data_IF_909881241547
#
_entry.id   IF_909881241547
#
_cell.length_a   1.000
_cell.length_b   1.000
_cell.length_c   1.000
_cell.angle_alpha   90.00
_cell.angle_beta   90.00
_cell.angle_gamma   90.00
#
_symmetry.space_group_name_H-M   'P 1'
#
loop_
_entity.id
_entity.type
_entity.pdbx_description
1 polymer ?
#
# COMPACT_ATOMS: atom_id res chain seq x y z
N UNK A 1 8.44 -37.34 -21.51
CA UNK A 1 6.84 -37.13 -20.80
C UNK A 1 6.68 -37.25 -19.41
N UNK A 2 7.44 -36.14 -18.85
CA UNK A 2 6.77 -35.98 -17.74
C UNK A 2 6.56 -33.81 -17.37
N UNK A 3 5.66 -34.17 -17.37
CA UNK A 3 4.92 -32.52 -17.34
C UNK A 3 4.81 -32.28 -15.87
N UNK A 4 5.99 -31.36 -14.97
CA UNK A 4 5.99 -30.40 -14.95
C UNK A 4 4.61 -29.26 -15.05
N UNK A 5 3.57 -29.94 -14.07
CA UNK A 5 2.69 -28.28 -14.03
C UNK A 5 3.40 -27.40 -12.65
N UNK A 6 3.67 -26.75 -13.05
CA UNK A 6 4.07 -25.52 -12.25
C UNK A 6 2.95 -24.88 -11.59
N UNK A 7 2.12 -24.95 -11.41
CA UNK A 7 0.38 -24.24 -11.02
C UNK A 7 1.64 -22.78 -10.22
N UNK A 8 1.06 -21.70 -11.30
CA UNK A 8 1.49 -20.69 -10.89
C UNK A 8 0.91 -20.13 -9.54
N UNK A 9 2.21 -19.67 -8.94
CA UNK A 9 1.76 -19.06 -7.06
C UNK A 9 0.26 -17.94 -7.59
N UNK A 10 -0.11 -18.11 -6.96
CA UNK A 10 -1.84 -17.23 -6.08
C UNK A 10 -1.66 -16.07 -5.30
N UNK A 11 -0.98 -15.26 -5.97
CA UNK A 11 -1.17 -13.98 -5.17
C UNK A 11 -2.80 -12.90 -5.08
N UNK A 12 -3.21 -12.65 -3.96
CA UNK A 12 -4.19 -11.74 -3.65
C UNK A 12 -3.84 -10.40 -3.98
N UNK A 13 -4.31 -9.35 -4.41
CA UNK A 13 -4.25 -8.07 -4.18
C UNK A 13 -5.96 -7.36 -3.63
N UNK A 14 -5.70 -6.10 -2.81
CA UNK A 14 -7.08 -4.84 -3.15
C UNK A 14 -7.58 -4.72 -4.67
N UNK A 15 -8.42 -5.48 -4.88
CA UNK A 15 -9.12 -5.09 -6.23
C UNK A 15 -9.58 -3.46 -6.12
N UNK A 16 -10.34 -2.92 -7.53
CA UNK A 16 -10.58 -3.84 -8.37
C UNK A 16 -9.21 -3.66 -9.48
N UNK A 17 -9.25 -4.52 -10.56
CA UNK A 17 -8.31 -4.35 -11.54
C UNK A 17 -8.13 -3.23 -12.11
N UNK A 18 -7.22 -2.85 -12.38
CA UNK A 18 -6.26 -1.27 -12.66
C UNK A 18 -6.18 -0.83 -11.40
N UNK A 19 -6.20 -1.16 -9.97
CA UNK A 19 -6.38 -0.53 -8.85
C UNK A 19 -4.70 -0.12 -8.95
N UNK A 20 -4.38 1.28 -8.10
CA UNK A 20 -3.08 1.38 -7.61
C UNK A 20 -2.33 -0.04 -6.89
N UNK A 21 -3.08 -0.47 -6.48
CA UNK A 21 -2.90 -1.91 -5.42
C UNK A 21 -2.68 -3.19 -6.82
N UNK A 22 -3.46 -3.15 -7.41
CA UNK A 22 -3.00 -3.49 -8.93
C UNK A 22 -1.48 -3.50 -9.63
N UNK A 23 -1.70 -2.54 -9.92
CA UNK A 23 -0.24 -2.22 -10.30
C UNK A 23 1.13 -2.58 -9.71
N UNK A 24 0.15 -2.03 -8.34
CA UNK A 24 1.88 -2.21 -7.34
C UNK A 24 2.04 -3.93 -7.39
N UNK A 25 0.97 -4.74 -7.37
CA UNK A 25 0.85 -6.56 -7.35
C UNK A 25 1.71 -6.68 -8.68
N UNK A 26 1.38 -6.12 -9.91
CA UNK A 26 1.87 -6.70 -11.30
C UNK A 26 3.19 -6.08 -11.55
N UNK A 27 3.92 -4.72 -10.78
CA UNK A 27 5.18 -4.66 -10.24
C UNK A 27 6.08 -5.74 -9.91
N UNK A 28 6.13 -6.45 -9.34
CA UNK A 28 6.42 -7.36 -8.16
C UNK A 28 6.00 -9.05 -8.84
N UNK A 29 5.46 -8.98 -8.99
CA UNK A 29 4.57 -10.64 -9.51
C UNK A 29 4.37 -10.37 -10.97
N UNK A 30 4.76 -10.98 -11.59
CA UNK A 30 4.96 -10.92 -13.07
C UNK A 30 3.87 -12.02 -13.48
N UNK A 31 2.97 -11.81 -14.53
CA UNK A 31 2.00 -13.05 -14.55
C UNK A 31 2.85 -13.53 -15.29
N UNK A 32 3.72 -14.17 -16.11
CA UNK A 32 4.53 -14.95 -16.59
C UNK A 32 4.48 -16.23 -15.60
N UNK A 33 4.89 -15.85 -14.14
CA UNK A 33 4.97 -16.30 -13.09
C UNK A 33 3.82 -16.84 -11.92
N UNK A 34 2.97 -16.22 -11.60
CA UNK A 34 2.28 -15.40 -10.93
C UNK A 34 0.66 -16.00 -11.29
N UNK A 35 -0.63 -16.12 -10.49
CA UNK A 35 -1.70 -15.75 -11.10
C UNK A 35 -2.24 -14.91 -9.90
N UNK A 36 -2.41 -13.39 -10.13
CA UNK A 36 -2.59 -12.50 -9.48
C UNK A 36 -4.53 -12.10 -9.28
N UNK A 37 -4.79 -12.22 -8.15
CA UNK A 37 -6.51 -11.98 -8.33
C UNK A 37 -6.71 -11.21 -7.36
N UNK A 38 -7.89 -10.58 -7.61
CA UNK A 38 -8.45 -9.05 -7.07
C UNK A 38 -9.20 -9.62 -5.90
N UNK A 39 -9.81 -8.76 -4.82
CA UNK A 39 -10.42 -9.00 -3.68
C UNK A 39 -10.84 -8.17 -3.08
N UNK A 40 -12.12 -8.00 -2.85
CA UNK A 40 -13.46 -6.75 -2.73
C UNK A 40 -12.49 -5.88 -1.49
N UNK A 41 -12.11 -6.49 -0.59
CA UNK A 41 -11.60 -5.68 0.84
C UNK A 41 -10.31 -6.11 1.02
N UNK A 42 -9.38 -5.23 1.89
CA UNK A 42 -8.34 -5.74 2.39
C UNK A 42 -8.61 -6.93 3.92
N UNK A 43 -9.59 -6.95 4.21
CA UNK A 43 -9.93 -8.32 5.10
C UNK A 43 -9.94 -9.85 4.23
N UNK A 44 -10.55 -9.31 3.22
CA UNK A 44 -10.76 -10.18 2.45
C UNK A 44 -9.18 -10.85 1.99
N UNK A 45 -8.12 -10.36 1.35
CA UNK A 45 -7.02 -10.45 1.18
C UNK A 45 -6.29 -11.04 2.35
N UNK A 46 -6.55 -10.64 3.77
CA UNK A 46 -6.19 -11.04 4.79
C UNK A 46 -6.40 -12.61 5.15
N UNK A 47 -7.79 -13.09 4.43
CA UNK A 47 -8.77 -13.98 5.22
C UNK A 47 -8.08 -15.24 3.98
N UNK A 48 -7.98 -14.62 2.75
CA UNK A 48 -7.40 -15.78 1.68
C UNK A 48 -6.29 -16.09 2.33
N UNK A 49 -4.72 -15.14 2.53
CA UNK A 49 -3.62 -15.32 2.88
C UNK A 49 -3.37 -16.27 4.25
N UNK A 50 -4.36 -15.84 5.36
CA UNK A 50 -4.68 -16.73 6.64
C UNK A 50 -4.86 -17.94 6.07
N UNK A 51 -5.93 -18.48 5.44
CA UNK A 51 -6.60 -19.46 5.27
C UNK A 51 -5.60 -20.22 4.15
N UNK A 52 -4.64 -19.96 4.29
CA UNK A 52 -3.74 -20.38 2.54
C UNK A 52 -4.01 -20.87 1.56
N UNK A 53 -5.30 -19.77 0.81
CA UNK A 53 -6.36 -19.82 -0.60
C UNK A 53 -4.97 -19.27 -1.70
N UNK A 54 -4.39 -18.56 -1.06
CA UNK A 54 -3.24 -18.21 -1.89
C UNK A 54 -1.99 -17.96 -1.13
N UNK A 55 -0.57 -17.39 -1.77
CA UNK A 55 0.59 -17.98 -1.12
C UNK A 55 0.34 -16.46 -0.48
N UNK A 56 0.37 -14.92 -1.12
CA UNK A 56 0.58 -14.19 -0.76
C UNK A 56 -0.48 -13.12 -1.19
N UNK A 57 -0.53 -12.05 -0.13
CA UNK A 57 -1.50 -10.96 -0.54
C UNK A 57 -0.72 -9.65 -0.38
N UNK A 58 -1.38 -8.54 -1.56
CA UNK A 58 -0.86 -7.01 -1.67
C UNK A 58 -1.67 -6.14 -1.33
N UNK A 59 -1.59 -5.26 -0.32
CA UNK A 59 -2.81 -4.44 0.79
C UNK A 59 -1.89 -2.98 0.95
N UNK A 60 -2.49 -1.99 0.44
CA UNK A 60 -1.81 -0.72 0.83
C UNK A 60 -1.61 -0.15 2.38
N UNK A 61 -1.02 0.31 2.55
CA UNK A 61 -0.16 0.47 4.10
C UNK A 61 -0.35 1.75 4.13
N UNK A 62 0.31 2.71 3.44
CA UNK A 62 0.64 4.33 3.80
C UNK A 62 0.65 5.03 2.35
N UNK A 63 0.21 6.39 2.60
CA UNK A 63 0.25 7.08 0.95
C UNK A 63 1.18 8.74 2.00
N UNK A 64 1.69 8.92 0.77
CA UNK A 64 2.69 10.05 1.47
C UNK A 64 1.91 11.52 1.68
N UNK A 65 0.45 11.44 0.78
CA UNK A 65 0.11 12.51 1.13
C UNK A 65 -1.12 12.22 2.66
N UNK A 66 -1.56 11.17 2.55
CA UNK A 66 -2.83 10.72 3.41
C UNK A 66 -2.42 10.21 4.68
N UNK A 67 -1.36 9.50 5.13
CA UNK A 67 -1.06 8.91 5.82
C UNK A 67 -1.11 7.65 5.85
N UNK A 68 -1.08 6.88 6.89
CA UNK A 68 -1.39 4.90 6.94
C UNK A 68 -3.03 5.01 6.77
N UNK A 69 -2.96 3.98 6.45
CA UNK A 69 -4.27 2.96 6.08
C UNK A 69 -4.87 2.16 7.07
N UNK A 70 -5.72 3.03 7.29
CA UNK A 70 -6.20 2.69 8.99
C UNK A 70 -6.36 1.17 9.15
N UNK A 71 -7.40 0.97 8.00
CA UNK A 71 -7.96 -0.80 7.93
C UNK A 71 -6.87 -2.07 8.06
N UNK A 72 -5.84 -1.16 7.66
CA UNK A 72 -4.62 -2.28 7.36
C UNK A 72 -3.86 -2.58 8.82
N UNK A 73 -3.86 -1.31 9.51
CA UNK A 73 -3.11 -1.56 10.82
C UNK A 73 -4.46 -2.43 12.02
N UNK A 74 -5.26 -1.79 11.50
CA UNK A 74 -6.93 -2.50 12.23
C UNK A 74 -6.78 -4.34 12.05
N UNK A 75 -6.30 -4.92 11.10
CA UNK A 75 -6.62 -6.37 10.72
C UNK A 75 -4.72 -6.84 11.52
N UNK A 76 -3.79 -5.61 11.15
CA UNK A 76 -2.23 -6.30 12.05
C UNK A 76 -2.98 -6.00 13.71
N UNK A 77 -4.13 -5.36 14.09
CA UNK A 77 -4.20 -5.67 15.51
C UNK A 77 -4.73 -6.64 16.03
N UNK A 78 -5.26 -7.27 15.18
CA UNK A 78 -6.39 -8.75 15.22
C UNK A 78 -6.89 -8.54 16.46
N UNK A 79 -7.62 -7.90 16.95
CA UNK A 79 -8.73 -7.43 18.31
C UNK A 79 -8.83 -9.22 18.19
N UNK A 80 -9.41 -9.66 17.25
CA UNK A 80 -10.27 -11.06 17.17
C UNK A 80 -9.32 -12.37 16.68
N UNK A 81 -8.11 -12.39 17.20
CA UNK A 81 -7.27 -13.56 16.43
C UNK A 81 -7.54 -14.17 15.40
N UNK A 82 -7.59 -13.06 14.39
CA UNK A 82 -8.47 -13.76 12.85
C UNK A 82 -7.11 -14.19 12.05
N UNK A 83 -6.36 -12.85 12.15
CA UNK A 83 -5.13 -13.31 11.45
C UNK A 83 -3.39 -13.68 12.00
N UNK A 84 -3.83 -14.79 13.20
CA UNK A 84 -2.27 -14.59 13.96
C UNK A 84 -1.49 -14.81 13.38
N UNK A 85 -1.45 -15.29 11.99
CA UNK A 85 -0.45 -16.01 11.20
C UNK A 85 0.38 -15.19 10.02
N UNK A 86 -0.40 -14.20 10.10
CA UNK A 86 0.13 -12.87 9.19
C UNK A 86 0.93 -12.31 9.36
N UNK A 87 2.52 -12.59 8.25
CA UNK A 87 3.48 -11.01 8.41
C UNK A 87 3.49 -10.30 7.32
N UNK A 88 4.29 -9.59 7.51
CA UNK A 88 5.04 -8.87 6.23
C UNK A 88 6.12 -9.33 5.72
N UNK A 89 6.23 -9.86 4.72
CA UNK A 89 7.32 -10.16 4.04
C UNK A 89 8.15 -9.21 2.89
N UNK A 90 7.52 -8.27 2.61
CA UNK A 90 7.91 -7.18 1.55
C UNK A 90 6.90 -6.31 1.10
N UNK A 91 7.60 -5.06 0.53
CA UNK A 91 7.15 -3.81 0.54
C UNK A 91 6.92 -3.39 -1.01
N UNK A 92 6.20 -2.61 -1.52
CA UNK A 92 6.57 -1.89 -2.74
C UNK A 92 5.66 -0.47 -2.55
N UNK A 93 6.81 0.52 -3.53
CA UNK A 93 6.74 2.26 -3.43
C UNK A 93 6.12 2.34 -4.75
N UNK A 94 4.60 3.07 -4.97
CA UNK A 94 4.54 3.04 -5.97
C UNK A 94 4.18 4.49 -6.13
N UNK A 95 4.55 5.39 -7.52
CA UNK A 95 4.28 6.49 -8.11
C UNK A 95 3.06 7.13 -8.12
N UNK A 96 1.90 7.30 -8.12
CA UNK A 96 0.86 7.77 -8.06
C UNK A 96 0.20 9.05 -8.49
N UNK A 97 0.42 8.81 -10.28
CA UNK A 97 -0.24 9.60 -10.92
C UNK A 97 -1.68 9.32 -11.08
N UNK A 98 -2.52 10.54 -11.35
CA UNK A 98 -3.77 10.70 -11.74
C UNK A 98 -3.67 11.53 -13.06
N UNK A 99 -4.81 11.01 -13.81
CA UNK A 99 -5.20 11.31 -14.78
C UNK A 99 -6.57 11.42 -15.41
N UNK A 100 -6.76 12.55 -15.92
CA UNK A 100 -8.33 12.93 -16.08
C UNK A 100 -8.50 11.88 -17.71
N UNK A 101 -9.82 11.10 -17.85
CA UNK A 101 -9.79 10.01 -18.67
C UNK A 101 -11.14 10.18 -19.22
N UNK A 102 -11.75 9.62 -20.69
CA UNK A 102 -13.05 10.07 -21.14
C UNK A 102 -13.47 10.01 -22.43
N UNK A 103 -13.94 10.35 -22.94
CA UNK A 103 -14.33 10.42 -24.67
C UNK A 103 -13.83 11.54 -25.19
N UNK A 104 -13.30 11.82 -26.44
CA UNK A 104 -12.48 12.86 -26.92
C UNK A 104 -14.13 13.52 -27.69
N UNK A 105 -14.04 14.98 -27.57
CA UNK A 105 -15.21 15.67 -28.20
C UNK A 105 -15.17 15.29 -29.77
N UNK A 106 -15.83 15.09 -30.34
CA UNK A 106 -16.64 14.97 -31.81
C UNK A 106 -16.12 15.87 -32.89
N UNK A 107 -15.90 17.24 -31.90
CA UNK A 107 -15.37 18.38 -32.35
C UNK A 107 -13.71 18.73 -32.33
N UNK A 108 -13.19 17.76 -31.79
CA UNK A 108 -11.83 18.28 -31.21
C UNK A 108 -10.75 17.97 -32.32
N UNK A 109 -10.14 19.25 -32.97
CA UNK A 109 -9.53 19.18 -34.02
C UNK A 109 -8.02 19.24 -33.39
N UNK A 110 -7.52 18.76 -32.30
CA UNK A 110 -6.10 18.68 -31.49
C UNK A 110 -5.62 17.79 -32.19
N UNK A 111 -4.74 18.01 -33.28
CA UNK A 111 -3.41 17.58 -33.14
C UNK A 111 -2.77 18.71 -32.50
N UNK A 112 -2.00 18.44 -31.11
CA UNK A 112 -1.13 19.26 -30.14
C UNK A 112 -0.07 18.50 -29.81
N UNK A 113 0.99 18.99 -30.53
CA UNK A 113 2.17 18.09 -29.98
C UNK A 113 2.57 18.69 -28.94
N UNK A 114 2.98 17.67 -28.17
CA UNK A 114 3.80 17.50 -26.39
C UNK A 114 5.48 18.86 -26.36
N UNK A 115 4.49 19.49 -25.92
CA UNK A 115 5.53 20.45 -25.32
C UNK A 115 5.23 20.69 -24.35
N UNK A 116 5.72 19.87 -22.93
CA UNK A 116 6.40 19.83 -21.88
C UNK A 116 6.55 20.87 -21.70
N UNK A 117 5.79 22.16 -21.20
CA UNK A 117 5.93 23.33 -20.13
C UNK A 117 5.44 23.38 -18.26
N UNK A 118 6.48 23.09 -17.93
CA UNK A 118 7.27 22.95 -16.23
C UNK A 118 6.15 23.90 -15.92
N UNK A 119 5.04 23.56 -15.00
CA UNK A 119 4.72 23.97 -13.78
C UNK A 119 2.89 23.76 -13.51
N UNK A 120 2.08 23.51 -14.69
CA UNK A 120 0.40 23.05 -14.09
C UNK A 120 0.24 22.00 -15.17
N UNK A 121 -0.18 20.90 -15.03
CA UNK A 121 -0.72 20.23 -15.94
C UNK A 121 -2.20 20.60 -16.60
N UNK A 122 -2.40 20.78 -18.05
CA UNK A 122 -3.41 20.96 -18.81
C UNK A 122 -4.17 19.89 -19.34
N UNK A 123 -5.14 20.07 -20.11
CA UNK A 123 -5.90 19.49 -20.75
C UNK A 123 -5.21 19.15 -22.10
N UNK A 124 -4.95 17.98 -22.93
CA UNK A 124 -4.87 17.41 -23.45
C UNK A 124 -5.84 17.68 -24.87
N UNK A 125 -6.48 17.32 -24.52
CA UNK A 125 -8.17 17.52 -25.63
C UNK A 125 -8.97 18.19 -25.33
N UNK A 126 -10.02 18.64 -26.18
CA UNK A 126 -11.32 19.51 -25.61
C UNK A 126 -12.06 19.09 -24.27
N UNK A 127 -12.67 19.34 -23.35
CA UNK A 127 -13.13 19.09 -22.34
C UNK A 127 -14.04 19.66 -21.92
N UNK A 128 -14.81 20.59 -22.74
CA UNK A 128 -15.66 21.38 -22.59
C UNK A 128 -17.30 20.50 -22.86
N UNK A 129 -17.27 19.57 -23.14
CA UNK A 129 -18.78 18.68 -23.26
C UNK A 129 -18.57 17.57 -22.05
N UNK A 130 -17.38 17.65 -21.42
CA UNK A 130 -18.04 16.91 -19.72
C UNK A 130 -18.24 17.94 -18.78
N UNK A 131 -19.91 16.97 -18.31
CA UNK A 131 -21.22 17.60 -17.58
C UNK A 131 -20.77 17.06 -15.91
N UNK A 132 -19.82 15.66 -16.06
CA UNK A 132 -19.93 14.88 -14.40
C UNK A 132 -18.35 14.40 -14.39
N UNK A 133 -17.96 14.04 -13.03
CA UNK A 133 -16.75 13.86 -13.10
C UNK A 133 -16.97 12.69 -12.14
N UNK A 134 -16.34 11.05 -12.35
CA UNK A 134 -16.33 10.52 -11.30
C UNK A 134 -14.91 10.11 -10.58
N UNK A 135 -14.75 9.70 -9.21
CA UNK A 135 -13.26 9.42 -8.49
C UNK A 135 -13.60 8.71 -7.38
N UNK A 136 -12.67 8.15 -6.67
CA UNK A 136 -12.57 8.09 -5.49
C UNK A 136 -12.57 9.43 -4.59
N UNK A 137 -13.18 9.31 -3.14
CA UNK A 137 -12.98 11.06 -2.55
C UNK A 137 -11.61 11.16 -2.38
N UNK A 138 -10.61 10.27 -2.01
CA UNK A 138 -9.41 11.36 -1.91
C UNK A 138 -8.68 11.59 -3.35
N UNK A 139 -8.88 11.21 -4.17
CA UNK A 139 -8.42 11.74 -5.59
C UNK A 139 -8.98 12.99 -5.43
N UNK A 140 -10.17 13.74 -5.34
CA UNK A 140 -10.63 14.64 -5.58
C UNK A 140 -9.50 15.83 -4.54
N UNK A 141 -8.96 15.51 -3.40
CA UNK A 141 -8.49 16.26 -2.32
C UNK A 141 -6.89 16.25 -3.25
N UNK A 142 -6.48 14.85 -3.87
CA UNK A 142 -5.29 15.10 -4.98
C UNK A 142 -5.02 15.95 -5.85
N UNK A 143 -6.69 16.31 -6.45
CA UNK A 143 -6.46 17.34 -7.69
C UNK A 143 -7.36 18.31 -7.73
N UNK A 144 -6.96 18.96 -6.99
CA UNK A 144 -7.71 20.17 -6.75
C UNK A 144 -7.83 21.41 -7.46
N UNK A 145 -6.07 21.39 -7.45
CA UNK A 145 -5.84 22.83 -8.26
C UNK A 145 -6.31 22.47 -9.89
N UNK A 146 -6.35 21.30 -10.33
CA UNK A 146 -7.00 20.70 -11.96
C UNK A 146 -8.32 21.16 -11.59
N UNK A 147 -8.61 20.61 -11.24
CA UNK A 147 -10.18 20.33 -10.96
C UNK A 147 -10.91 21.75 -10.94
N UNK A 148 -10.27 22.55 -10.15
CA UNK A 148 -10.65 24.21 -9.92
C UNK A 148 -10.61 25.25 -10.89
N UNK A 149 -9.82 24.81 -11.71
CA UNK A 149 -9.47 25.51 -13.12
C UNK A 149 -10.14 25.56 -14.23
N UNK A 150 -10.55 23.64 -13.93
CA UNK A 150 -11.02 23.52 -15.67
C UNK A 150 -12.29 22.86 -15.53
N UNK A 151 -12.86 22.27 -14.14
CA UNK A 151 -14.07 21.95 -14.04
C UNK A 151 -14.55 22.69 -12.80
N UNK A 152 -15.13 23.85 -12.93
CA UNK A 152 -15.49 25.02 -12.28
C UNK A 152 -17.43 24.40 -12.13
N UNK A 153 -18.26 24.28 -11.40
CA UNK A 153 -19.99 23.99 -11.40
C UNK A 153 -19.72 22.51 -11.93
N UNK A 154 -18.46 21.30 -12.32
CA UNK A 154 -18.99 20.53 -12.73
C UNK A 154 -19.30 19.53 -11.78
N UNK A 155 -20.19 18.39 -11.64
CA UNK A 155 -20.90 17.37 -10.69
C UNK A 155 -19.92 16.59 -10.90
N UNK A 156 -19.61 16.56 -9.54
CA UNK A 156 -18.54 15.35 -8.98
C UNK A 156 -19.21 14.06 -7.99
N UNK A 157 -19.23 12.90 -8.68
CA UNK A 157 -19.62 11.87 -8.39
C UNK A 157 -18.61 10.65 -7.24
N UNK A 158 -18.88 10.80 -6.00
CA UNK A 158 -17.77 9.60 -5.22
C UNK A 158 -18.47 8.39 -5.84
N UNK A 159 -17.29 7.39 -5.99
CA UNK A 159 -17.47 5.57 -6.02
C UNK A 159 -16.36 5.29 -5.39
N UNK A 160 -16.96 4.19 -5.35
CA UNK A 160 -15.83 2.80 -4.36
C UNK A 160 -14.59 2.76 -4.93
N UNK A 161 -13.82 3.18 -5.94
CA UNK A 161 -12.39 3.47 -6.17
C UNK A 161 -12.27 4.34 -7.44
N UNK A 162 -11.02 4.45 -8.08
CA UNK A 162 -10.72 5.75 -8.90
C UNK A 162 -10.54 4.53 -10.75
N UNK A 163 -10.76 2.99 -10.09
CA UNK A 163 -11.22 2.05 -11.22
C UNK A 163 -12.51 1.58 -11.12
N UNK A 164 -13.26 2.07 -10.61
CA UNK A 164 -14.79 2.09 -10.88
C UNK A 164 -15.03 2.98 -11.33
N UNK A 165 -14.31 4.05 -11.09
CA UNK A 165 -14.75 5.83 -12.21
C UNK A 165 -14.49 5.36 -13.83
N UNK A 166 -13.91 4.83 -13.80
CA UNK A 166 -13.19 3.83 -15.87
C UNK A 166 -14.10 3.27 -16.00
N UNK A 167 -14.56 2.23 -15.09
CA UNK A 167 -15.65 1.27 -15.46
C UNK A 167 -16.72 2.29 -16.06
N UNK A 168 -17.07 2.55 -15.01
CA UNK A 168 -18.51 3.89 -15.00
C UNK A 168 -18.44 4.81 -16.61
N UNK A 169 -17.24 5.26 -16.81
CA UNK A 169 -17.12 6.20 -17.99
C UNK A 169 -17.19 5.50 -19.18
N UNK A 170 -16.47 4.36 -19.20
CA UNK A 170 -16.56 3.90 -20.58
C UNK A 170 -18.17 3.11 -20.94
N UNK A 171 -18.68 3.02 -19.75
CA UNK A 171 -20.07 2.15 -19.98
C UNK A 171 -21.46 4.03 -20.80
N UNK A 172 -20.42 5.25 -20.51
CA UNK A 172 -21.58 6.43 -20.85
C UNK A 172 -21.38 6.73 -22.27
N UNK A 173 -22.75 6.14 -22.61
CA UNK A 173 -22.52 6.48 -24.52
C UNK A 173 -23.12 7.42 -24.87
N UNK A 174 -23.19 8.60 -23.83
CA UNK A 174 -23.18 10.28 -23.88
C UNK A 174 -21.97 11.02 -24.66
N UNK A 175 -20.85 9.94 -23.87
CA UNK A 175 -19.63 10.67 -23.74
C UNK A 175 -18.86 12.15 -23.16
N UNK A 176 -20.23 12.39 -22.24
CA UNK A 176 -20.23 13.85 -21.28
C UNK A 176 -19.21 13.50 -20.07
N UNK A 177 -19.38 12.22 -19.57
CA UNK A 177 -18.33 11.87 -18.44
C UNK A 177 -17.31 11.70 -18.21
N UNK A 178 -16.31 11.94 -17.51
CA UNK A 178 -14.66 11.77 -17.38
C UNK A 178 -14.60 11.12 -16.19
N UNK A 179 -13.73 10.24 -15.81
CA UNK A 179 -12.98 9.70 -14.98
C UNK A 179 -11.47 10.60 -13.73
N UNK A 180 -11.45 10.35 -12.73
CA UNK A 180 -10.13 10.84 -12.71
C UNK A 180 -9.55 9.27 -11.81
N UNK A 181 -8.60 8.87 -12.42
CA UNK A 181 -7.83 7.67 -12.87
C UNK A 181 -6.36 7.05 -13.01
N UNK A 182 -6.38 6.30 -12.94
CA UNK A 182 -4.73 5.41 -13.54
C UNK A 182 -4.64 5.36 -14.81
N UNK A 183 -3.50 5.80 -15.40
CA UNK A 183 -3.53 5.71 -16.71
C UNK A 183 -3.99 3.87 -17.44
N UNK A 184 -3.45 3.09 -16.39
CA UNK A 184 -3.74 1.66 -17.29
C UNK A 184 -5.34 1.20 -17.14
N UNK A 185 -6.12 2.19 -16.05
CA UNK A 185 -7.37 1.82 -15.75
C UNK A 185 -7.96 3.00 -17.55
N UNK A 186 -7.25 4.03 -18.04
CA UNK A 186 -7.70 4.45 -19.52
C UNK A 186 -7.61 3.22 -20.70
N UNK A 187 -6.15 2.67 -20.47
CA UNK A 187 -6.23 1.89 -21.49
C UNK A 187 -6.68 0.37 -21.36
N UNK A 188 -7.06 -0.13 -20.11
CA UNK A 188 -8.02 -1.13 -20.44
C UNK A 188 -9.57 -0.76 -20.48
N UNK A 189 -10.32 0.05 -20.16
CA UNK A 189 -11.48 0.79 -20.98
C UNK A 189 -11.46 1.69 -21.85
N UNK A 190 -10.78 1.57 -22.79
CA UNK A 190 -10.69 2.05 -24.27
C UNK A 190 -10.83 3.66 -23.87
N UNK A 191 -10.45 3.76 -22.74
CA UNK A 191 -10.78 5.72 -22.38
C UNK A 191 -9.97 6.62 -22.84
N UNK A 192 -9.98 7.55 -23.24
CA UNK A 192 -8.97 8.57 -24.17
C UNK A 192 -7.97 9.23 -23.00
N UNK A 193 -6.26 9.15 -22.93
CA UNK A 193 -6.31 10.59 -22.23
C UNK A 193 -6.27 12.16 -22.21
N UNK A 194 -7.59 12.77 -21.43
CA UNK A 194 -7.73 13.74 -21.79
C UNK A 194 -6.86 14.70 -20.59
N UNK A 195 -6.26 14.30 -19.68
CA UNK A 195 -4.53 15.17 -18.86
C UNK A 195 -4.23 14.02 -17.92
N UNK A 196 -2.84 14.11 -18.35
CA UNK A 196 -2.13 13.30 -17.38
C UNK A 196 -1.19 14.40 -16.50
N UNK A 197 -0.96 13.50 -15.19
CA UNK A 197 -0.54 14.20 -14.12
C UNK A 197 -1.03 15.55 -13.08
N UNK A 198 -2.51 15.08 -13.41
CA UNK A 198 -3.39 16.25 -12.69
C UNK A 198 -3.25 15.98 -11.24
N UNK A 199 -2.72 15.53 -10.78
CA UNK A 199 -2.33 15.67 -9.48
C UNK A 199 -1.66 16.73 -8.62
N UNK A 200 -1.73 17.36 -7.48
CA UNK A 200 -1.45 18.46 -6.82
C UNK A 200 0.28 18.74 -6.97
N UNK A 201 0.43 17.16 -6.17
CA UNK A 201 2.04 17.21 -5.60
C UNK A 201 2.26 16.64 -6.47
N UNK A 202 3.62 16.60 -6.76
CA UNK A 202 4.94 15.77 -7.63
C UNK A 202 5.23 14.77 -6.30
N UNK A 203 5.62 13.48 -6.42
CA UNK A 203 6.04 12.71 -5.84
C UNK A 203 5.43 11.91 -4.70
N UNK A 204 3.81 12.27 -4.92
CA UNK A 204 2.92 11.46 -4.69
C UNK A 204 3.26 10.00 -4.59
N UNK A 205 3.06 9.34 -3.76
CA UNK A 205 3.40 7.93 -3.32
C UNK A 205 2.58 7.14 -2.69
N UNK A 206 2.16 5.57 -2.97
CA UNK A 206 1.79 4.67 -1.78
C UNK A 206 3.11 3.58 -1.47
N UNK A 207 2.32 3.20 -0.35
CA UNK A 207 3.28 2.05 -0.40
C UNK A 207 2.42 1.41 0.33
N UNK A 208 2.91 0.16 -0.07
CA UNK A 208 2.04 -1.43 -0.09
C UNK A 208 3.03 -2.42 0.64
N UNK A 209 2.35 -3.31 1.97
CA UNK A 209 2.89 -4.13 2.06
C UNK A 209 2.34 -5.56 1.06
N UNK A 210 3.30 -6.27 1.24
CA UNK A 210 3.33 -7.98 0.57
C UNK A 210 3.18 -8.70 2.00
N UNK A 211 1.72 -9.69 1.96
CA UNK A 211 1.51 -9.91 3.44
C UNK A 211 1.91 -11.89 2.95
N UNK A 212 2.26 -12.68 3.77
CA UNK A 212 2.19 -14.06 3.87
C UNK A 212 1.62 -14.43 5.06
N UNK A 213 1.26 -16.03 5.37
CA UNK A 213 0.82 -17.12 6.41
C UNK A 213 2.78 -16.87 7.00
N UNK A 214 2.60 -17.25 8.22
CA UNK A 214 4.19 -17.68 9.02
C UNK A 214 3.82 -18.82 8.44
N UNK A 215 4.68 -19.80 8.01
CA UNK A 215 5.13 -21.10 7.69
C UNK A 215 6.02 -21.82 9.22
N UNK A 216 4.87 -22.52 10.33
CA UNK A 216 5.80 -22.90 11.60
C UNK A 216 6.90 -23.72 10.93
N UNK A 217 7.09 -24.24 9.72
CA UNK A 217 7.76 -24.86 9.40
C UNK A 217 8.89 -24.50 8.28
N UNK A 218 8.79 -23.27 7.62
CA UNK A 218 9.68 -22.58 6.87
C UNK A 218 10.67 -22.12 7.83
N UNK A 219 11.79 -22.64 7.96
CA UNK A 219 13.20 -22.10 7.77
C UNK A 219 13.23 -21.24 6.67
N UNK A 220 13.04 -19.69 6.95
CA UNK A 220 13.05 -18.18 6.26
C UNK A 220 14.48 -18.93 5.54
N UNK A 221 14.17 -18.85 4.04
CA UNK A 221 15.15 -19.58 3.41
C UNK A 221 15.83 -18.12 2.31
N UNK A 222 16.24 -17.00 3.38
CA UNK A 222 16.97 -16.19 3.30
C UNK A 222 18.25 -16.40 3.67
N UNK A 223 19.17 -16.72 2.74
CA UNK A 223 20.64 -17.06 3.10
C UNK A 223 21.18 -16.45 4.35
N UNK A 224 21.72 -17.11 4.99
CA UNK A 224 21.95 -17.30 6.33
C UNK A 224 23.32 -17.16 6.08
N UNK A 225 24.05 -15.70 4.98
CA UNK A 225 25.39 -15.50 5.23
C UNK A 225 25.66 -15.38 6.46
N UNK A 226 26.87 -16.43 6.31
CA UNK A 226 27.72 -16.55 7.69
C UNK A 226 27.81 -15.23 8.53
N UNK A 227 27.81 -14.79 9.87
CA UNK A 227 28.02 -14.24 10.99
C UNK A 227 28.33 -12.58 10.48
N UNK A 228 27.28 -11.99 9.14
CA UNK A 228 27.62 -10.76 9.36
C UNK A 228 27.84 -10.26 10.52
N UNK A 229 28.81 -9.36 10.72
CA UNK A 229 28.85 -8.13 11.79
C UNK A 229 27.73 -7.20 11.27
N UNK A 230 26.57 -7.37 12.43
CA UNK A 230 25.42 -6.17 12.32
C UNK A 230 26.16 -4.64 12.40
N UNK A 231 25.88 -4.35 11.02
CA UNK A 231 26.69 -2.78 10.59
C UNK A 231 25.67 -2.22 10.39
N UNK A 232 25.64 -1.05 10.35
CA UNK A 232 24.62 -0.17 10.45
C UNK A 232 23.93 -0.13 8.64
N UNK A 233 25.17 -0.45 7.59
CA UNK A 233 24.46 -0.86 6.57
C UNK A 233 23.59 -1.80 6.50
N UNK A 234 23.81 -2.71 6.64
CA UNK A 234 23.14 -4.53 7.20
C UNK A 234 21.73 -3.65 7.73
N UNK A 235 21.68 -3.26 8.89
CA UNK A 235 20.34 -2.58 9.57
C UNK A 235 19.53 -1.56 8.54
N UNK A 236 20.74 -0.66 7.84
CA UNK A 236 19.40 -0.05 7.15
C UNK A 236 19.23 -0.50 5.25
N UNK A 237 19.54 -2.03 5.39
CA UNK A 237 18.77 -2.94 4.29
C UNK A 237 17.53 -3.86 4.65
N UNK A 238 17.28 -3.76 5.73
CA UNK A 238 15.97 -4.49 6.47
C UNK A 238 15.08 -3.92 7.05
N UNK A 239 13.68 -3.74 7.17
CA UNK A 239 13.10 -3.01 8.33
C UNK A 239 12.30 -4.36 8.74
N UNK A 240 11.75 -3.95 9.86
CA UNK A 240 10.66 -4.92 10.84
C UNK A 240 9.87 -3.85 11.29
N UNK A 241 8.26 -4.58 11.21
CA UNK A 241 7.02 -3.77 11.65
C UNK A 241 6.91 -5.29 13.05
N UNK A 242 6.63 -4.48 14.61
CA UNK A 242 6.45 -4.69 15.79
C UNK A 242 5.19 -4.03 16.47
N UNK A 243 3.91 -4.61 16.37
CA UNK A 243 3.15 -4.88 17.54
C UNK A 243 3.41 -4.58 19.22
N UNK A 244 2.85 -3.89 20.22
CA UNK A 244 3.12 -3.73 21.25
C UNK A 244 2.14 -3.42 22.23
N UNK A 245 1.63 -3.79 23.47
CA UNK A 245 0.53 -2.89 24.27
C UNK A 245 1.54 -2.69 25.64
N UNK A 246 1.25 -1.43 25.99
CA UNK A 246 1.74 -0.86 27.47
C UNK A 246 0.96 -0.53 28.29
N UNK A 247 1.54 -0.58 29.45
CA UNK A 247 0.28 0.00 31.06
C UNK A 247 0.06 1.51 30.56
N UNK A 248 -1.32 1.58 30.58
CA UNK A 248 -1.80 3.60 30.57
C UNK A 248 -2.01 3.52 32.06
N UNK A 249 -1.55 3.06 33.39
CA UNK A 249 -1.39 3.65 34.27
C UNK A 249 -0.40 4.23 35.08
N UNK A 250 0.90 3.32 34.12
CA UNK A 250 2.09 4.07 34.51
C UNK A 250 3.24 5.34 33.63
N UNK A 251 3.59 6.33 34.31
CA UNK A 251 4.08 6.87 33.76
C UNK A 251 5.42 6.98 32.69
N UNK A 252 5.53 6.92 31.33
CA UNK A 252 6.44 7.08 30.91
C UNK A 252 6.89 5.65 30.02
N UNK A 253 5.63 4.64 30.38
CA UNK A 253 5.36 3.08 29.90
C UNK A 253 5.62 3.34 28.65
N UNK A 254 5.02 3.63 27.79
CA UNK A 254 5.51 4.04 26.07
C UNK A 254 7.07 4.49 25.91
N UNK A 255 7.62 5.38 26.58
CA UNK A 255 8.64 5.71 26.49
C UNK A 255 9.97 4.48 26.94
N UNK A 256 9.72 4.02 28.04
CA UNK A 256 10.56 2.70 28.39
C UNK A 256 10.38 1.48 27.41
N UNK A 257 9.52 1.56 26.49
CA UNK A 257 9.08 0.37 25.55
C UNK A 257 10.00 0.99 24.25
N UNK A 258 9.82 2.65 24.20
CA UNK A 258 10.89 3.35 22.82
C UNK A 258 12.47 2.99 23.12
N UNK A 259 12.48 3.28 24.40
CA UNK A 259 13.88 3.34 24.77
C UNK A 259 14.61 2.17 24.70
N UNK A 260 14.31 0.66 24.85
CA UNK A 260 14.76 -0.58 23.88
C UNK A 260 15.46 -0.36 22.81
N UNK A 261 14.51 0.24 21.90
CA UNK A 261 15.06 0.38 20.09
C UNK A 261 16.78 1.61 20.09
N UNK A 262 16.44 2.17 21.31
CA UNK A 262 17.39 3.03 21.51
C UNK A 262 18.49 2.56 21.59
N UNK A 263 18.72 1.74 23.47
CA UNK A 263 19.54 0.61 23.50
C UNK A 263 20.78 0.06 22.25
N UNK A 264 19.57 -0.88 21.35
CA UNK A 264 20.14 -1.11 20.51
C UNK A 264 20.42 -0.52 19.24
N UNK A 265 20.59 0.67 19.33
CA UNK A 265 20.49 1.27 17.72
C UNK A 265 19.87 1.01 17.06
N UNK A 266 18.53 0.87 17.06
CA UNK A 266 17.60 0.51 15.96
C UNK A 266 16.98 1.90 15.50
N UNK A 267 16.87 1.90 14.75
CA UNK A 267 16.10 3.20 13.81
C UNK A 267 14.89 3.18 13.89
N UNK A 268 13.91 4.38 14.53
CA UNK A 268 12.42 4.08 13.88
C UNK A 268 11.95 4.98 13.46
N UNK A 269 11.29 4.14 12.02
CA UNK A 269 10.88 4.76 10.65
C UNK A 269 9.75 5.54 11.05
N UNK A 270 8.75 4.47 11.68
CA UNK A 270 7.32 4.93 11.48
C UNK A 270 6.72 4.24 12.95
N UNK A 271 5.55 5.14 13.57
CA UNK A 271 4.89 5.02 14.90
C UNK A 271 3.21 5.23 14.28
N UNK A 272 2.54 4.13 14.73
CA UNK A 272 1.09 4.45 14.74
C UNK A 272 0.60 3.99 15.72
N UNK A 273 -0.88 4.36 16.05
CA UNK A 273 -1.42 3.56 17.44
C UNK A 273 -3.03 3.26 16.56
N UNK A 274 -3.33 2.60 17.28
CA UNK A 274 -4.88 1.68 17.60
C UNK A 274 -5.42 1.40 18.56
N UNK A 275 -6.76 1.84 18.78
CA UNK A 275 -7.53 1.23 20.15
C UNK A 275 -7.13 -0.13 20.19
N UNK A 276 -6.83 -0.52 21.71
CA UNK A 276 -6.56 -1.53 22.13
C UNK A 276 -8.64 -2.33 22.33
N UNK A 277 -8.90 -3.53 22.53
CA UNK A 277 -10.09 -3.92 23.89
C UNK A 277 -9.79 -4.77 24.41
N UNK A 278 -8.85 -4.67 25.47
CA UNK A 278 -8.04 -4.67 26.82
C UNK A 278 -8.84 -3.47 27.82
N UNK A 279 -9.27 -2.34 27.06
CA UNK A 279 -9.45 -1.35 28.07
C UNK A 279 -9.97 -0.47 27.44
N UNK A 280 -10.67 0.75 27.73
CA UNK A 280 -10.94 2.17 27.09
C UNK A 280 -9.43 2.97 27.12
N UNK A 281 -9.22 3.48 25.83
CA UNK A 281 -8.64 4.68 26.12
C UNK A 281 -7.04 3.74 26.12
N UNK A 282 -6.81 2.56 25.78
CA UNK A 282 -5.82 1.79 25.92
C UNK A 282 -5.27 1.27 24.04
N UNK A 283 -4.46 1.16 24.02
CA UNK A 283 -3.31 1.44 22.68
C UNK A 283 -2.77 0.20 22.01
N UNK A 284 -2.82 -0.30 21.11
CA UNK A 284 -1.72 -1.34 20.59
C UNK A 284 -1.08 0.08 19.78
N UNK A 285 0.50 -0.22 20.26
CA UNK A 285 1.42 0.95 19.11
C UNK A 285 1.80 -0.24 18.48
N UNK A 286 2.55 0.18 16.77
CA UNK A 286 3.08 -0.38 16.13
C UNK A 286 4.08 0.38 15.68
N UNK A 287 5.02 -0.03 15.51
CA UNK A 287 6.63 0.56 15.36
C UNK A 287 7.41 -0.33 14.27
N UNK A 288 7.74 0.40 13.22
CA UNK A 288 8.44 0.38 12.30
C UNK A 288 9.96 0.61 12.54
N UNK A 289 10.75 -0.16 12.47
CA UNK A 289 12.18 -0.62 12.90
C UNK A 289 13.18 -0.72 11.66
N UNK A 290 14.55 -0.09 11.52
CA UNK A 290 15.44 -0.64 10.46
C UNK A 290 16.06 -1.95 11.15
N UNK A 291 16.42 -2.99 10.46
CA UNK A 291 17.00 -4.31 10.66
C UNK A 291 15.92 -5.35 10.44
N UNK A 292 16.82 -6.63 10.98
CA UNK A 292 15.91 -7.51 10.96
C UNK A 292 15.76 -8.83 11.97
N UNK A 293 14.73 -9.20 11.90
CA UNK A 293 14.96 -10.68 13.06
C UNK A 293 15.60 -11.81 12.74
N UNK A 294 16.35 -12.41 12.90
CA UNK A 294 17.75 -13.45 12.42
C UNK A 294 16.95 -14.54 13.13
N UNK A 295 17.24 -15.84 12.66
CA UNK A 295 16.47 -17.30 12.56
C UNK A 295 17.60 -17.76 13.50
N UNK A 296 18.94 -17.64 13.52
CA UNK A 296 19.59 -17.78 14.97
C UNK A 296 19.40 -17.29 16.45
N UNK A 297 18.41 -16.48 16.24
CA UNK A 297 18.29 -15.89 17.14
C UNK A 297 19.12 -14.60 17.84
N UNK A 298 20.09 -14.03 17.08
CA UNK A 298 21.25 -13.39 17.14
C UNK A 298 20.75 -11.74 16.89
N UNK A 299 20.95 -10.67 17.07
CA UNK A 299 21.15 -9.26 16.62
C UNK A 299 20.18 -8.50 17.59
N UNK A 300 20.36 -6.99 16.85
CA UNK A 300 19.57 -6.31 17.32
C UNK A 300 18.38 -6.39 17.74
N UNK A 301 17.11 -6.36 16.61
CA UNK A 301 16.05 -6.93 16.48
C UNK A 301 15.58 -8.05 17.16
N UNK A 302 16.12 -8.83 17.22
CA UNK A 302 16.13 -10.14 18.60
C UNK A 302 16.12 -9.73 19.54
N UNK A 303 17.03 -8.77 20.12
CA UNK A 303 17.63 -8.78 21.38
C UNK A 303 16.63 -7.72 21.72
N UNK A 304 16.13 -6.82 21.25
CA UNK A 304 14.99 -5.59 21.42
C UNK A 304 14.01 -6.07 21.41
N UNK A 305 13.30 -7.32 20.91
CA UNK A 305 12.20 -7.86 20.84
C UNK A 305 12.00 -9.05 21.98
N UNK A 306 12.87 -9.19 22.80
CA UNK A 306 13.34 -10.34 23.79
C UNK A 306 12.97 -9.20 25.01
N UNK A 307 14.02 -8.27 24.95
CA UNK A 307 13.91 -7.23 26.11
C UNK A 307 12.03 -6.63 26.03
N UNK A 308 11.46 -6.12 24.84
CA UNK A 308 10.16 -5.63 25.11
C UNK A 308 8.68 -6.47 25.48
N UNK A 309 9.58 -7.69 25.47
CA UNK A 309 8.55 -8.88 26.15
C UNK A 309 8.64 -8.75 27.91
N UNK A 310 9.81 -8.29 28.50
CA UNK A 310 9.51 -7.89 29.69
C UNK A 310 9.29 -6.79 30.15
N UNK A 311 8.96 -5.80 29.51
CA UNK A 311 8.11 -4.15 29.78
C UNK A 311 7.03 -3.73 29.05
N UNK A 312 6.61 -4.23 27.83
CA UNK A 312 5.17 -4.43 27.15
C UNK A 312 4.27 -5.22 27.82
N UNK A 313 3.16 -4.96 27.55
CA UNK A 313 1.91 -6.39 28.35
C UNK A 313 2.16 -6.96 27.20
N UNK A 314 1.92 -6.76 26.20
CA UNK A 314 1.52 -7.70 24.60
C UNK A 314 2.88 -7.79 24.21
N UNK A 315 3.39 -8.27 22.75
CA UNK A 315 4.26 -7.75 22.05
C UNK A 315 4.02 -8.69 20.77
N UNK A 316 3.79 -8.04 19.66
CA UNK A 316 3.53 -9.56 18.30
C UNK A 316 4.91 -9.15 17.18
N UNK A 317 5.66 -10.09 16.97
CA UNK A 317 6.87 -9.70 15.66
C UNK A 317 5.47 -9.39 14.21
N UNK A 318 5.46 -8.73 13.31
CA UNK A 318 4.79 -8.81 12.28
C UNK A 318 5.71 -9.12 11.17
N UNK A 319 7.21 -9.01 10.72
CA UNK A 319 7.32 -9.22 9.99
C UNK A 319 8.68 -8.49 9.66
N UNK A 320 9.72 -9.05 9.20
CA UNK A 320 10.85 -8.54 8.53
C UNK A 320 10.93 -8.53 6.83
N UNK A 321 11.38 -7.50 6.65
CA UNK A 321 12.03 -7.99 4.83
C UNK A 321 13.04 -6.57 4.70
N UNK A 322 12.98 -6.95 3.62
CA UNK A 322 13.87 -6.12 2.33
C UNK A 322 13.48 -4.68 2.12
N UNK A 323 14.41 -3.50 2.57
CA UNK A 323 13.67 -2.30 2.57
C UNK A 323 13.72 -2.13 0.94
N UNK A 324 12.96 -1.58 0.40
CA UNK A 324 12.78 -1.43 -1.33
C UNK A 324 12.63 0.06 -1.27
N UNK A 325 12.49 0.77 -0.05
CA UNK A 325 13.06 2.68 -0.15
C UNK A 325 14.17 2.85 -0.73
N UNK A 326 14.33 2.88 -2.09
CA UNK A 326 15.57 3.51 -2.48
C UNK A 326 16.07 5.24 -2.45
N UNK A 327 17.46 5.40 -1.50
CA UNK A 327 17.63 6.44 -1.34
C UNK A 327 17.68 7.53 -2.54
#
# INVERSE_FOLDING_TARGET
MAGTNSENEVVAFLGPITSYTHQAALSRFPESQYKIVPQTTIADVFDAVQSGSVTQGVVPFENSSNGSVIFTLDLFADLQDRNPDIVVCGEIYLPIHHCLLGHVSKQDNAQSETTQSASKAKPLHDIKHITKLYSHHQAWGQCNNFLTTYFKGIERIDVSSTSKASELVSQDTTGTSAAISSRMAGDLYGLALLGENIEDMEGNSTRFFIIRRRDNKSTDNTPVSDAVAETDEEHARYKTLISFTVSHGEPGALAGCLAIFQKFRLNLTSINSRPSDEATWHYIFFVETMGRKRLDGQGAVNQALHQLEGVAQSSRWLGSWENALKA
#
